data_IF_473414768677
#
_entry.id   IF_473414768677
#
_cell.length_a   1.000
_cell.length_b   1.000
_cell.length_c   1.000
_cell.angle_alpha   90.00
_cell.angle_beta   90.00
_cell.angle_gamma   90.00
#
_symmetry.space_group_name_H-M   'P 1'
#
loop_
_entity.id
_entity.type
_entity.pdbx_description
1 polymer ?
#
# COMPACT_ATOMS: atom_id res chain seq x y z
N UNK A 1 64.71 -47.04 28.37
CA UNK A 1 63.55 -48.47 28.61
C UNK A 1 62.06 -47.95 28.30
N UNK A 2 61.58 -48.19 26.95
CA UNK A 2 60.49 -48.37 27.32
C UNK A 2 58.95 -47.70 26.62
N UNK A 3 58.86 -47.14 25.63
CA UNK A 3 57.25 -46.69 25.29
C UNK A 3 56.63 -45.03 25.97
N UNK A 4 55.69 -44.90 25.27
CA UNK A 4 54.47 -44.81 24.54
C UNK A 4 54.15 -43.90 23.39
N UNK A 5 53.99 -44.30 22.46
CA UNK A 5 53.66 -43.97 20.85
C UNK A 5 51.72 -43.28 21.15
N UNK A 6 52.15 -41.65 21.13
CA UNK A 6 50.45 -41.35 21.05
C UNK A 6 50.26 -40.66 19.35
N UNK A 7 49.44 -41.18 18.37
CA UNK A 7 49.12 -40.89 17.35
C UNK A 7 47.78 -39.54 17.70
N UNK A 8 48.15 -38.27 17.06
CA UNK A 8 47.43 -37.74 17.02
C UNK A 8 46.54 -38.00 15.51
N UNK A 9 44.77 -38.03 15.87
CA UNK A 9 44.09 -38.06 14.67
C UNK A 9 44.04 -37.24 14.39
N UNK A 10 43.89 -36.61 12.93
CA UNK A 10 43.92 -35.42 12.15
C UNK A 10 42.23 -35.68 12.05
N UNK A 11 41.78 -34.25 12.81
CA UNK A 11 40.30 -34.13 12.09
C UNK A 11 40.09 -33.58 11.08
N UNK A 12 39.64 -34.35 10.13
CA UNK A 12 38.81 -33.82 8.96
C UNK A 12 37.95 -32.69 9.48
N UNK A 13 38.13 -31.10 9.53
CA UNK A 13 36.52 -30.32 9.24
C UNK A 13 36.02 -30.54 7.99
N UNK A 14 35.06 -30.79 8.17
CA UNK A 14 33.70 -30.85 6.48
C UNK A 14 33.07 -29.73 7.40
N UNK A 15 33.70 -28.79 5.87
CA UNK A 15 32.99 -27.54 5.71
C UNK A 15 31.77 -27.59 5.52
N UNK A 16 30.46 -27.75 5.99
CA UNK A 16 29.07 -27.73 5.51
C UNK A 16 29.23 -26.50 4.74
N UNK A 17 29.33 -26.56 3.51
CA UNK A 17 28.75 -25.06 2.86
C UNK A 17 27.57 -25.07 2.76
N UNK A 18 26.81 -24.41 3.74
CA UNK A 18 24.86 -24.34 3.41
C UNK A 18 24.68 -23.56 2.35
N UNK A 19 24.75 -23.75 1.49
CA UNK A 19 24.33 -22.54 0.01
C UNK A 19 22.84 -21.89 0.84
N UNK A 20 22.97 -20.92 0.94
CA UNK A 20 22.06 -20.08 1.15
C UNK A 20 20.80 -20.15 0.08
N UNK A 21 19.95 -20.87 -0.06
CA UNK A 21 19.07 -20.37 -1.20
C UNK A 21 18.46 -19.23 -1.44
N UNK A 22 18.94 -18.30 -2.36
CA UNK A 22 19.26 -17.15 -2.32
C UNK A 22 16.93 -16.75 -2.77
N UNK A 23 16.84 -16.12 -2.19
CA UNK A 23 15.05 -16.42 -2.21
C UNK A 23 15.10 -15.46 -3.14
N UNK A 24 14.05 -15.58 -4.52
CA UNK A 24 13.49 -14.85 -5.94
C UNK A 24 13.24 -13.82 -5.79
N UNK A 25 13.83 -12.35 -5.43
CA UNK A 25 12.97 -11.09 -5.64
C UNK A 25 12.54 -10.64 -6.65
N UNK A 26 10.97 -10.84 -6.73
CA UNK A 26 11.20 -10.58 -8.19
C UNK A 26 10.13 -8.56 -7.81
N UNK A 27 10.61 -7.97 -8.87
CA UNK A 27 10.45 -6.28 -8.99
C UNK A 27 9.10 -6.26 -9.70
N UNK A 28 8.24 -5.47 -9.21
CA UNK A 28 7.00 -5.23 -9.48
C UNK A 28 6.49 -3.73 -9.41
N UNK A 29 5.94 -3.14 -10.70
CA UNK A 29 5.73 -1.97 -10.83
C UNK A 29 4.75 -1.72 -9.75
N UNK A 30 4.63 -0.20 -8.89
CA UNK A 30 3.56 -0.24 -8.13
C UNK A 30 2.89 0.95 -8.18
N UNK A 31 1.90 1.54 -7.82
CA UNK A 31 1.30 2.44 -8.34
C UNK A 31 -0.58 2.44 -7.55
N UNK A 32 -0.85 3.44 -7.17
CA UNK A 32 -2.55 3.97 -7.15
C UNK A 32 -2.88 5.08 -7.59
N UNK A 33 -3.59 5.51 -8.46
CA UNK A 33 -4.25 6.43 -9.20
C UNK A 33 -5.34 6.61 -9.26
N UNK A 34 -6.03 7.91 -9.08
CA UNK A 34 -7.19 8.51 -9.38
C UNK A 34 -7.32 9.21 -10.41
N UNK A 35 -8.20 9.06 -11.37
CA UNK A 35 -8.79 9.35 -12.45
C UNK A 35 -9.83 9.96 -12.72
N UNK A 36 -10.23 10.88 -13.35
CA UNK A 36 -11.50 11.74 -13.88
C UNK A 36 -11.84 11.89 -15.46
N UNK A 37 -13.12 11.94 -16.00
CA UNK A 37 -13.18 11.80 -17.39
C UNK A 37 -14.53 11.61 -17.32
N UNK A 38 -15.09 10.54 -18.46
CA UNK A 38 -16.27 10.27 -19.21
C UNK A 38 -16.02 8.88 -19.92
N UNK A 39 -17.13 8.28 -19.51
CA UNK A 39 -17.86 7.11 -20.03
C UNK A 39 -19.07 7.63 -20.80
N UNK A 40 -19.23 6.95 -22.26
CA UNK A 40 -20.41 7.11 -22.71
C UNK A 40 -20.62 8.89 -22.57
N UNK A 41 -20.23 9.50 -22.96
CA UNK A 41 -20.27 11.05 -22.36
C UNK A 41 -20.73 11.12 -21.06
N UNK A 42 -20.50 10.81 -20.01
CA UNK A 42 -21.14 10.56 -18.52
C UNK A 42 -20.03 10.76 -17.64
N UNK A 43 -20.13 11.68 -16.81
CA UNK A 43 -18.70 12.30 -15.82
C UNK A 43 -18.54 10.92 -15.03
N UNK A 44 -17.03 10.41 -14.76
CA UNK A 44 -16.77 9.63 -13.53
C UNK A 44 -15.62 9.93 -13.15
N UNK A 45 -15.49 9.41 -11.85
CA UNK A 45 -14.30 9.20 -10.51
C UNK A 45 -13.85 7.89 -11.00
N UNK A 46 -12.96 7.72 -10.94
CA UNK A 46 -11.93 6.12 -11.19
C UNK A 46 -10.45 6.24 -10.33
N UNK A 47 -10.78 5.20 -9.25
CA UNK A 47 -9.59 4.48 -8.82
C UNK A 47 -8.66 3.38 -9.51
N UNK A 48 -7.64 3.41 -9.80
CA UNK A 48 -7.26 1.95 -10.66
C UNK A 48 -5.78 2.37 -9.48
N UNK A 49 -5.68 0.79 -8.94
CA UNK A 49 -4.51 0.45 -8.93
C UNK A 49 -3.64 -0.84 -9.49
N UNK A 50 -2.18 -0.87 -9.67
CA UNK A 50 -1.30 -1.27 -10.36
C UNK A 50 -0.72 -2.24 -9.12
N UNK A 51 -0.36 -3.56 -9.62
CA UNK A 51 1.00 -4.19 -9.27
C UNK A 51 0.95 -5.12 -9.93
N UNK A 52 2.28 -5.11 -10.58
CA UNK A 52 3.06 -5.48 -11.52
C UNK A 52 2.34 -5.28 -13.16
N UNK A 53 1.87 -6.13 -13.90
CA UNK A 53 1.18 -6.24 -14.49
C UNK A 53 -0.37 -6.56 -14.01
N UNK A 54 -0.88 -6.91 -12.61
CA UNK A 54 -2.11 -6.74 -12.76
C UNK A 54 -2.78 -5.49 -12.11
N UNK A 55 -3.74 -4.94 -12.54
CA UNK A 55 -4.66 -4.10 -12.41
C UNK A 55 -6.23 -4.45 -11.47
N UNK A 56 -6.52 -3.61 -10.71
CA UNK A 56 -7.64 -3.73 -9.65
C UNK A 56 -8.06 -1.91 -9.65
N UNK A 57 -9.29 -2.00 -9.31
CA UNK A 57 -9.83 -0.65 -9.29
C UNK A 57 -11.51 -0.71 -8.67
N UNK A 58 -12.10 0.32 -9.05
CA UNK A 58 -13.43 0.80 -9.17
C UNK A 58 -13.96 1.92 -9.68
N UNK A 59 -15.05 2.59 -10.37
CA UNK A 59 -15.51 3.69 -10.31
C UNK A 59 -17.06 3.97 -10.46
N UNK A 60 -17.22 5.42 -10.56
CA UNK A 60 -18.68 5.62 -10.02
C UNK A 60 -18.71 6.64 -10.81
N UNK A 61 -19.99 6.54 -11.52
CA UNK A 61 -20.83 7.81 -12.33
C UNK A 61 -21.03 8.94 -10.83
N UNK A 62 -20.72 9.87 -11.26
CA UNK A 62 -20.55 11.29 -10.64
C UNK A 62 -21.98 11.84 -10.71
N UNK A 63 -22.56 12.28 -9.23
CA UNK A 63 -21.67 12.33 -8.48
C UNK A 63 -21.68 11.10 -7.38
N UNK A 64 -20.58 10.86 -6.90
CA UNK A 64 -20.42 9.34 -6.06
C UNK A 64 -20.60 9.59 -4.80
N UNK A 65 -21.54 8.50 -4.45
CA UNK A 65 -22.10 8.59 -3.04
C UNK A 65 -22.21 7.49 -2.56
N UNK A 66 -21.99 6.64 -1.51
CA UNK A 66 -22.45 5.41 -0.75
C UNK A 66 -23.41 4.92 -1.12
N UNK A 67 -24.36 5.01 -1.78
CA UNK A 67 -25.83 4.21 -2.04
C UNK A 67 -25.63 3.61 -3.06
N UNK A 68 -24.52 4.65 -4.51
CA UNK A 68 -24.01 4.13 -5.43
C UNK A 68 -23.53 2.92 -6.03
N UNK A 69 -23.56 2.17 -6.44
CA UNK A 69 -22.83 0.81 -6.80
C UNK A 69 -21.60 1.69 -7.15
N UNK A 70 -20.82 1.11 -6.28
CA UNK A 70 -19.11 1.17 -7.02
C UNK A 70 -18.73 -0.12 -8.10
N UNK A 71 -18.42 0.09 -9.21
CA UNK A 71 -18.74 -0.59 -10.08
C UNK A 71 -16.92 -0.87 -10.12
N UNK A 72 -16.84 -2.19 -10.13
CA UNK A 72 -15.13 -2.87 -10.06
C UNK A 72 -14.65 -2.77 -11.52
N UNK A 73 -13.23 -2.94 -11.18
CA UNK A 73 -12.09 -2.97 -12.33
C UNK A 73 -11.67 -4.39 -11.80
N UNK A 74 -11.03 -5.11 -12.88
CA UNK A 74 -9.84 -5.94 -12.64
C UNK A 74 -9.66 -6.33 -14.17
N UNK A 75 -8.61 -6.60 -14.55
CA UNK A 75 -7.73 -7.07 -15.16
C UNK A 75 -6.27 -6.89 -15.17
N UNK A 76 -5.62 -6.26 -16.42
CA UNK A 76 -3.91 -6.17 -16.60
C UNK A 76 -3.60 -5.21 -17.80
N UNK A 77 -1.75 -4.50 -17.37
CA UNK A 77 -1.68 -3.43 -18.17
C UNK A 77 0.19 -4.37 -18.56
N UNK A 78 -0.26 -4.56 -20.05
CA UNK A 78 1.20 -4.84 -20.94
C UNK A 78 1.35 -3.16 -21.45
N UNK A 79 2.49 -3.64 -21.72
CA UNK A 79 3.39 -2.18 -22.03
C UNK A 79 2.67 -0.82 -21.46
N UNK A 80 1.97 -0.31 -22.64
CA UNK A 80 0.99 0.50 -22.31
C UNK A 80 -0.81 -0.07 -22.55
N UNK A 81 -1.08 -0.75 -23.08
CA UNK A 81 -2.54 -1.59 -22.81
C UNK A 81 -3.08 -2.23 -22.00
N UNK A 82 -3.88 -1.15 -21.46
CA UNK A 82 -4.88 -1.44 -20.44
C UNK A 82 -6.48 -2.87 -20.93
N UNK A 83 -6.08 -3.53 -19.91
CA UNK A 83 -7.35 -4.10 -20.48
C UNK A 83 -8.30 -4.71 -19.40
N UNK A 84 -9.83 -4.07 -19.12
CA UNK A 84 -9.85 -3.94 -18.10
C UNK A 84 -11.45 -5.26 -18.48
N UNK A 85 -12.08 -6.25 -17.06
CA UNK A 85 -13.49 -6.34 -17.49
C UNK A 85 -13.90 -5.51 -15.79
N UNK A 86 -15.14 -5.30 -16.37
CA UNK A 86 -15.86 -4.53 -15.32
C UNK A 86 -17.55 -5.16 -15.02
N UNK A 87 -17.22 -4.98 -13.36
CA UNK A 87 -18.38 -6.15 -12.92
C UNK A 87 -19.37 -5.01 -12.25
N UNK A 88 -20.55 -5.58 -11.78
CA UNK A 88 -21.48 -4.94 -11.11
C UNK A 88 -21.96 -5.56 -10.06
N UNK A 89 -22.45 -6.83 -10.41
CA UNK A 89 -23.40 -8.10 -9.81
C UNK A 89 -22.73 -9.10 -10.30
N UNK A 90 -22.20 -9.13 -12.19
CA UNK A 90 -21.81 -9.83 -13.03
C UNK A 90 -20.92 -8.94 -14.04
N UNK A 91 -20.30 -9.58 -14.71
CA UNK A 91 -19.45 -9.04 -16.35
C UNK A 91 -20.12 -7.73 -16.78
N UNK A 92 -20.27 -6.85 -16.44
CA UNK A 92 -20.99 -5.80 -17.54
C UNK A 92 -20.50 -5.37 -18.84
N UNK A 93 -19.14 -5.46 -18.42
CA UNK A 93 -18.44 -4.62 -20.12
C UNK A 93 -17.10 -4.94 -19.89
N UNK A 94 -16.00 -4.39 -20.92
CA UNK A 94 -14.71 -4.17 -21.10
C UNK A 94 -13.92 -3.11 -21.10
N UNK A 95 -12.73 -2.99 -21.06
CA UNK A 95 -12.32 -1.44 -21.47
C UNK A 95 -10.76 -2.24 -22.01
N UNK A 96 -10.79 -1.52 -23.54
CA UNK A 96 -9.44 -1.78 -24.41
C UNK A 96 -8.87 -0.32 -24.60
N UNK A 97 -8.07 0.19 -23.63
CA UNK A 97 -7.47 1.46 -23.25
C UNK A 97 -6.11 1.12 -23.87
N UNK A 98 -5.44 2.85 -23.92
CA UNK A 98 -3.79 2.81 -23.65
C UNK A 98 -3.72 4.24 -22.52
N UNK A 99 -2.54 3.43 -21.82
CA UNK A 99 -2.52 4.44 -20.79
C UNK A 99 -0.89 5.33 -21.07
N UNK A 100 -1.01 6.58 -20.86
CA UNK A 100 0.09 7.50 -20.57
C UNK A 100 0.63 7.76 -18.76
N UNK A 101 1.23 8.99 -18.91
CA UNK A 101 1.95 9.59 -17.93
C UNK A 101 0.52 10.31 -17.32
N UNK A 102 -0.31 10.81 -18.20
CA UNK A 102 -1.53 11.80 -18.06
C UNK A 102 -3.10 11.42 -18.33
N UNK A 103 -3.23 10.41 -18.81
CA UNK A 103 -4.30 10.23 -19.34
C UNK A 103 -4.10 8.55 -19.71
N UNK A 104 -5.43 8.05 -19.85
CA UNK A 104 -6.38 6.73 -20.14
C UNK A 104 -7.24 6.91 -21.46
N UNK A 105 -6.85 6.49 -22.83
CA UNK A 105 -7.69 6.91 -23.47
C UNK A 105 -8.28 5.17 -24.20
N UNK A 106 -9.32 5.16 -25.07
CA UNK A 106 -9.85 3.78 -25.17
C UNK A 106 -11.31 3.97 -25.57
N UNK A 107 -11.89 2.03 -25.30
CA UNK A 107 -13.26 2.21 -25.65
C UNK A 107 -13.90 1.28 -24.61
N UNK A 108 -14.87 1.26 -24.54
CA UNK A 108 -15.51 0.84 -23.42
C UNK A 108 -16.76 -0.45 -24.01
N UNK A 109 -16.25 -1.58 -24.05
CA UNK A 109 -17.22 -2.42 -24.90
C UNK A 109 -18.17 -3.10 -23.77
N UNK A 110 -19.65 -3.68 -24.16
CA UNK A 110 -20.57 -3.99 -23.33
C UNK A 110 -20.69 -5.69 -23.13
N UNK A 111 -20.41 -6.08 -22.19
CA UNK A 111 -20.78 -7.69 -22.13
C UNK A 111 -20.83 -8.64 -23.19
N UNK A 112 -22.21 -7.94 -23.79
CA UNK A 112 -22.78 -8.71 -25.03
C UNK A 112 -22.21 -8.07 -26.64
N UNK A 113 -20.71 -7.41 -26.27
CA UNK A 113 -20.49 -6.78 -27.74
C UNK A 113 -21.01 -5.94 -28.47
N UNK A 114 -22.19 -5.53 -28.50
CA UNK A 114 -23.09 -4.45 -29.27
C UNK A 114 -22.92 -2.99 -29.08
N UNK A 115 -22.04 -2.75 -27.09
CA UNK A 115 -22.36 -0.99 -27.59
C UNK A 115 -20.56 -0.94 -27.19
N UNK A 116 -20.62 0.09 -27.78
CA UNK A 116 -19.13 0.81 -27.78
C UNK A 116 -19.38 2.49 -27.09
N UNK A 117 -18.92 2.41 -26.71
CA UNK A 117 -18.37 4.13 -26.21
C UNK A 117 -17.27 4.74 -25.57
N UNK A 118 -16.39 5.52 -25.83
CA UNK A 118 -15.06 6.01 -25.63
C UNK A 118 -14.74 6.14 -24.07
N UNK A 119 -13.87 5.68 -23.68
CA UNK A 119 -13.39 5.74 -22.86
C UNK A 119 -12.41 7.01 -22.30
N UNK A 120 -12.17 8.32 -21.83
CA UNK A 120 -11.51 9.02 -21.85
C UNK A 120 -11.50 9.86 -20.50
N UNK A 121 -9.96 9.57 -19.87
CA UNK A 121 -9.89 10.09 -18.63
C UNK A 121 -8.41 10.33 -18.11
N UNK A 122 -8.31 11.56 -17.18
CA UNK A 122 -7.34 12.15 -17.12
C UNK A 122 -6.64 12.06 -15.54
N UNK A 123 -5.52 12.12 -15.26
CA UNK A 123 -4.96 11.35 -14.53
C UNK A 123 -4.98 12.98 -13.05
N UNK A 124 -5.89 12.85 -12.25
CA UNK A 124 -5.90 13.53 -11.33
C UNK A 124 -4.32 13.20 -10.42
N UNK A 125 -3.20 13.98 -10.94
CA UNK A 125 -1.95 14.25 -10.23
C UNK A 125 -1.83 15.15 -8.92
N UNK A 126 -1.54 15.17 -7.82
CA UNK A 126 -1.88 15.66 -6.73
C UNK A 126 -0.94 16.55 -7.50
N UNK A 127 -1.39 17.80 -6.22
CA UNK A 127 0.04 18.84 -6.35
C UNK A 127 1.34 18.29 -5.62
N UNK A 128 2.53 18.85 -6.49
CA UNK A 128 3.57 18.50 -5.99
C UNK A 128 4.34 16.78 -5.63
N UNK A 129 3.15 16.17 -7.29
CA UNK A 129 3.66 14.82 -6.74
C UNK A 129 4.91 14.41 -7.50
N UNK A 130 5.90 13.56 -6.66
CA UNK A 130 7.47 13.24 -7.48
C UNK A 130 7.26 12.40 -8.91
N UNK A 131 8.05 12.83 -9.64
CA UNK A 131 8.22 12.29 -10.91
C UNK A 131 9.58 11.19 -10.40
N UNK A 132 8.61 9.99 -9.82
CA UNK A 132 9.08 8.92 -9.31
C UNK A 132 8.05 7.77 -9.49
N UNK A 133 8.94 6.67 -10.24
CA UNK A 133 8.42 5.35 -10.20
C UNK A 133 8.35 4.16 -8.97
N UNK A 134 7.87 3.60 -8.83
CA UNK A 134 8.13 2.61 -7.72
C UNK A 134 7.86 1.05 -8.64
N UNK A 135 8.52 0.54 -7.26
CA UNK A 135 9.20 -0.68 -8.10
C UNK A 135 9.11 -1.26 -6.38
N UNK A 136 8.54 -2.22 -6.51
CA UNK A 136 8.24 -3.35 -5.03
C UNK A 136 8.85 -4.50 -5.35
N UNK A 137 10.23 -4.65 -4.33
CA UNK A 137 10.60 -6.04 -4.26
C UNK A 137 9.69 -7.27 -3.58
N UNK A 138 8.69 -8.22 -4.07
CA UNK A 138 8.31 -9.10 -3.57
C UNK A 138 9.17 -10.14 -3.08
N UNK A 139 9.23 -10.77 -2.02
CA UNK A 139 9.52 -12.33 -1.74
C UNK A 139 8.81 -13.57 -2.02
N UNK A 140 9.07 -14.47 -2.01
CA UNK A 140 8.10 -15.88 -1.39
C UNK A 140 8.04 -16.33 -0.73
N UNK A 141 8.58 -15.50 0.83
CA UNK A 141 8.49 -16.10 2.01
C UNK A 141 7.48 -16.88 2.74
N UNK A 142 6.65 -15.90 1.81
CA UNK A 142 4.98 -16.80 2.76
C UNK A 142 4.20 -17.71 1.35
N UNK A 143 4.96 -18.16 -0.05
CA UNK A 143 4.52 -18.77 -0.75
C UNK A 143 3.97 -18.03 -2.45
N UNK A 144 3.80 -16.79 -2.00
CA UNK A 144 3.52 -16.08 -3.10
C UNK A 144 3.84 -16.42 -4.54
N UNK A 145 2.63 -16.65 -5.47
CA UNK A 145 3.01 -17.36 -6.99
C UNK A 145 2.35 -16.35 -7.62
N UNK A 146 3.28 -15.44 -8.80
CA UNK A 146 2.80 -14.53 -9.45
C UNK A 146 2.57 -15.04 -10.85
N UNK A 147 1.79 -16.22 -11.17
CA UNK A 147 0.99 -16.84 -11.82
C UNK A 147 -0.57 -16.91 -11.88
N UNK A 148 -0.47 -16.94 -10.29
CA UNK A 148 -2.27 -16.68 -9.66
C UNK A 148 -2.72 -15.30 -9.53
N UNK A 149 -3.96 -15.52 -8.85
CA UNK A 149 -4.60 -14.02 -8.83
C UNK A 149 -3.94 -13.75 -7.40
N UNK A 150 -4.14 -12.57 -7.16
CA UNK A 150 -3.70 -11.87 -5.76
C UNK A 150 -4.82 -12.17 -4.73
N UNK A 151 -5.43 -13.14 -3.71
CA UNK A 151 -6.06 -13.12 -2.85
C UNK A 151 -5.82 -13.31 -1.31
N UNK A 152 -6.55 -13.37 -0.35
CA UNK A 152 -6.25 -14.06 0.76
C UNK A 152 -5.59 -14.99 1.06
N UNK A 153 -4.94 -15.83 0.12
CA UNK A 153 -4.46 -16.99 0.02
C UNK A 153 -3.19 -17.35 -0.83
N UNK A 154 -2.88 -15.88 -1.57
CA UNK A 154 -1.63 -15.41 -2.25
C UNK A 154 -1.50 -14.01 -2.35
N UNK A 155 -1.41 -13.57 -1.46
CA UNK A 155 -0.98 -12.30 -1.35
C UNK A 155 0.69 -12.03 -0.96
N UNK A 156 1.39 -10.85 -2.00
CA UNK A 156 3.25 -11.29 -2.13
C UNK A 156 3.07 -9.87 -0.71
N UNK A 157 4.36 -10.10 0.08
CA UNK A 157 5.00 -9.63 0.84
C UNK A 157 6.23 -8.55 -0.33
N UNK A 158 6.07 -7.42 0.50
CA UNK A 158 7.07 -6.01 0.02
C UNK A 158 8.61 -5.94 0.87
N UNK A 159 9.20 -6.41 0.62
CA UNK A 159 10.52 -6.09 1.70
C UNK A 159 11.40 -5.26 0.99
N UNK A 160 11.03 -4.24 -0.19
CA UNK A 160 11.80 -3.05 -0.12
C UNK A 160 10.89 -2.19 -1.32
N UNK A 161 11.27 -1.06 -1.59
CA UNK A 161 10.66 0.04 -2.44
C UNK A 161 11.78 0.55 -3.26
N UNK A 162 11.97 0.13 -4.24
CA UNK A 162 12.67 1.13 -5.37
C UNK A 162 12.45 2.69 -5.92
N UNK A 163 13.11 3.56 -6.16
CA UNK A 163 12.55 4.68 -6.34
C UNK A 163 13.47 5.16 -8.08
N UNK A 164 12.73 5.21 -8.96
CA UNK A 164 13.54 5.20 -10.22
C UNK A 164 12.75 6.54 -10.32
N UNK A 165 13.92 7.42 -11.24
CA UNK A 165 13.93 8.79 -11.82
C UNK A 165 14.65 8.19 -12.69
N UNK A 166 13.65 9.19 -14.18
CA UNK A 166 14.39 8.70 -15.39
C UNK A 166 15.08 7.58 -15.75
N UNK A 167 14.40 6.84 -15.38
CA UNK A 167 15.09 4.75 -15.41
C UNK A 167 15.55 4.56 -14.85
N UNK A 168 16.31 5.81 -13.89
CA UNK A 168 17.61 5.02 -13.19
C UNK A 168 16.79 5.18 -11.56
N UNK A 169 17.47 4.26 -11.65
CA UNK A 169 17.36 3.33 -9.56
C UNK A 169 18.01 4.71 -9.05
N UNK A 170 17.22 5.82 -7.62
CA UNK A 170 18.11 6.53 -7.23
C UNK A 170 18.22 6.20 -5.52
N UNK A 171 17.45 5.49 -5.06
CA UNK A 171 16.92 4.62 -3.89
C UNK A 171 16.29 3.64 -3.56
N UNK A 172 16.49 2.59 -2.68
CA UNK A 172 15.78 1.41 -1.80
C UNK A 172 15.02 1.49 -0.95
N UNK A 173 14.32 1.63 -0.45
CA UNK A 173 13.66 1.87 1.06
C UNK A 173 13.51 0.57 1.23
N UNK A 174 14.34 0.02 2.39
CA UNK A 174 13.74 -1.61 2.89
C UNK A 174 12.56 -1.45 3.97
N UNK A 175 11.58 -2.27 4.00
CA UNK A 175 10.14 -2.55 4.34
C UNK A 175 9.95 -4.11 4.61
N UNK A 176 8.97 -4.44 5.76
CA UNK A 176 8.47 -5.51 5.78
C UNK A 176 6.95 -5.39 5.99
N UNK A 177 6.61 -5.16 4.50
CA UNK A 177 5.24 -4.98 4.50
C UNK A 177 4.06 -6.28 3.90
N UNK A 178 3.06 -6.51 4.88
CA UNK A 178 2.73 -8.13 4.56
C UNK A 178 1.06 -7.41 4.45
N UNK A 179 0.64 -7.70 3.22
CA UNK A 179 -1.02 -7.35 3.00
C UNK A 179 -2.08 -8.77 3.89
N UNK A 180 -3.17 -8.68 3.77
CA UNK A 180 -4.28 -10.02 3.88
C UNK A 180 -4.56 -10.88 2.79
N UNK A 181 -5.30 -9.69 2.05
CA UNK A 181 -5.85 -10.07 1.06
C UNK A 181 -5.36 -9.43 -0.43
N UNK A 182 -4.43 -8.59 -0.12
CA UNK A 182 -3.42 -7.68 -1.33
C UNK A 182 -2.78 -6.84 -0.94
N UNK A 183 -1.60 -6.31 -1.51
CA UNK A 183 -0.39 -5.93 -0.61
C UNK A 183 -1.15 -4.12 -0.41
N UNK A 184 -0.43 -4.24 0.49
CA UNK A 184 -0.57 -2.44 0.78
C UNK A 184 0.45 -1.75 0.04
N UNK A 185 -0.53 -0.85 -0.50
CA UNK A 185 0.33 0.00 -1.90
C UNK A 185 0.76 1.31 -1.29
N UNK A 186 2.09 1.66 -1.61
CA UNK A 186 3.03 2.73 -1.03
C UNK A 186 2.39 4.32 -1.46
N UNK A 187 2.06 4.62 -0.51
CA UNK A 187 1.39 6.13 -0.49
C UNK A 187 2.30 7.63 -0.40
N UNK A 188 1.56 8.33 -1.42
CA UNK A 188 2.44 9.73 -1.06
C UNK A 188 1.42 10.40 -0.52
N UNK A 189 2.48 11.54 0.45
CA UNK A 189 1.99 12.81 1.00
C UNK A 189 2.97 13.38 1.98
N UNK A 190 2.44 14.28 2.24
CA UNK A 190 3.39 15.69 3.06
C UNK A 190 2.69 15.59 4.48
N UNK A 191 3.99 14.72 5.03
CA UNK A 191 3.10 14.25 6.34
C UNK A 191 3.52 15.15 7.65
N UNK A 192 4.87 16.36 7.03
CA UNK A 192 5.39 17.19 7.74
C UNK A 192 5.21 18.65 7.51
N UNK A 193 4.26 18.94 6.18
CA UNK A 193 3.53 20.06 6.39
C UNK A 193 4.82 21.11 5.16
N UNK A 194 6.24 20.03 4.68
CA UNK A 194 7.39 21.25 4.55
C UNK A 194 7.05 21.60 2.69
N UNK A 195 5.72 20.97 2.41
CA UNK A 195 5.63 21.25 0.67
C UNK A 195 6.30 20.09 -0.39
N UNK A 196 6.81 18.96 0.36
CA UNK A 196 7.16 17.64 -0.92
C UNK A 196 6.72 16.68 0.34
N UNK A 197 6.47 15.68 -1.15
CA UNK A 197 5.60 14.48 -0.72
C UNK A 197 6.67 13.62 -0.04
N UNK A 198 6.48 12.78 1.14
CA UNK A 198 6.97 12.20 1.92
C UNK A 198 6.26 10.71 1.29
N UNK A 199 6.81 9.65 1.99
CA UNK A 199 6.36 7.98 1.27
C UNK A 199 6.18 7.40 2.46
N UNK A 200 4.86 6.60 2.82
CA UNK A 200 4.38 5.71 3.41
C UNK A 200 3.75 4.49 3.24
N UNK A 201 3.98 3.37 3.57
CA UNK A 201 3.01 1.99 3.36
C UNK A 201 3.11 1.19 4.94
N UNK A 202 1.61 0.74 4.79
CA UNK A 202 1.41 0.02 5.82
C UNK A 202 2.08 -1.12 6.22
N UNK A 203 2.52 -1.22 6.90
CA UNK A 203 3.48 -2.77 7.10
C UNK A 203 2.81 -4.08 7.60
N UNK A 204 1.52 -3.95 7.75
CA UNK A 204 0.79 -5.19 8.60
C UNK A 204 -0.56 -4.61 9.20
N UNK A 205 -1.84 -5.40 9.46
CA UNK A 205 -3.10 -5.35 9.43
C UNK A 205 -2.73 -5.47 10.68
N UNK A 206 -3.19 -4.88 11.70
CA UNK A 206 -3.59 -5.25 13.85
C UNK A 206 -4.75 -5.67 13.80
N UNK A 207 -5.55 -5.67 14.91
CA UNK A 207 -7.16 -6.05 15.06
C UNK A 207 -7.11 -4.29 15.29
N UNK A 208 -8.64 -3.90 14.76
CA UNK A 208 -8.99 -2.46 14.62
C UNK A 208 -8.17 -1.47 14.19
N UNK A 209 -8.20 -0.21 14.11
CA UNK A 209 -7.59 1.15 13.37
C UNK A 209 -6.01 0.82 13.43
N UNK A 210 -5.45 0.32 14.70
CA UNK A 210 -4.40 0.21 14.93
C UNK A 210 -3.02 -0.44 13.93
N UNK A 211 -3.07 0.00 12.56
CA UNK A 211 -2.15 -0.81 11.86
C UNK A 211 -0.84 0.42 11.71
N UNK A 212 0.35 0.11 11.90
CA UNK A 212 1.47 0.26 11.89
C UNK A 212 2.01 0.27 10.28
N UNK A 213 2.63 1.88 10.58
CA UNK A 213 3.13 2.39 8.48
C UNK A 213 4.74 2.67 8.98
N UNK A 214 4.94 2.18 7.88
CA UNK A 214 6.70 2.81 7.91
C UNK A 214 6.33 4.00 6.87
N UNK A 215 7.20 4.89 7.37
CA UNK A 215 7.51 6.41 6.70
C UNK A 215 8.33 6.88 6.44
N UNK A 216 8.37 7.38 5.44
CA UNK A 216 9.90 8.21 5.05
C UNK A 216 9.74 9.30 4.48
N UNK A 217 10.56 10.19 5.21
CA UNK A 217 10.21 11.61 4.92
C UNK A 217 11.45 12.31 3.52
N UNK A 218 11.14 12.98 2.93
CA UNK A 218 12.05 13.34 1.57
C UNK A 218 12.97 14.62 2.32
N UNK A 219 14.31 14.54 2.24
CA UNK A 219 15.29 15.60 2.66
C UNK A 219 15.51 16.05 1.53
N UNK A 220 15.02 17.69 1.67
CA UNK A 220 15.02 18.46 0.15
C UNK A 220 16.82 18.79 -0.02
N UNK A 221 17.55 18.72 1.03
CA UNK A 221 19.22 19.05 0.82
C UNK A 221 20.32 18.24 0.49
N UNK A 222 19.45 16.66 1.12
CA UNK A 222 20.30 15.70 0.35
C UNK A 222 19.42 14.93 -0.58
N UNK A 223 18.66 15.12 -1.13
CA UNK A 223 17.85 14.87 -2.33
C UNK A 223 17.47 13.31 -2.23
N UNK A 224 16.81 13.10 -0.59
CA UNK A 224 16.59 11.91 -0.37
C UNK A 224 15.86 11.95 0.54
N UNK A 225 14.92 10.07 0.51
CA UNK A 225 14.17 9.65 1.61
C UNK A 225 14.99 9.49 2.94
N UNK A 226 14.14 9.50 4.09
CA UNK A 226 15.02 9.25 5.39
C UNK A 226 13.54 8.58 6.15
N UNK A 227 14.38 7.94 7.06
CA UNK A 227 13.03 7.49 7.81
C UNK A 227 12.48 8.59 8.85
N UNK A 228 11.01 8.37 8.99
CA UNK A 228 10.41 9.20 10.26
C UNK A 228 11.06 8.93 11.54
N UNK A 229 11.10 10.25 12.45
CA UNK A 229 11.57 10.16 13.72
C UNK A 229 10.59 8.81 14.05
N UNK A 230 11.48 8.13 15.55
CA UNK A 230 10.57 7.25 16.21
C UNK A 230 9.52 7.79 16.50
N UNK A 231 9.33 9.05 17.39
CA UNK A 231 8.00 9.47 17.65
C UNK A 231 6.70 9.93 16.86
N UNK A 232 7.55 9.50 15.34
CA UNK A 232 6.26 9.45 14.31
C UNK A 232 5.84 8.19 13.45
N UNK A 233 6.87 7.30 13.52
CA UNK A 233 6.95 6.22 13.26
C UNK A 233 5.80 4.94 14.47
N UNK A 234 5.96 5.37 15.98
CA UNK A 234 5.08 4.91 16.44
C UNK A 234 3.66 5.22 16.64
N UNK A 235 3.45 6.31 15.56
CA UNK A 235 1.99 6.32 15.39
C UNK A 235 1.12 5.42 14.72
N UNK A 236 0.33 4.93 14.98
CA UNK A 236 -0.83 4.06 14.24
C UNK A 236 -1.89 4.51 13.33
N UNK A 237 -1.85 4.49 11.62
CA UNK A 237 -2.61 4.60 10.82
C UNK A 237 -2.96 6.20 10.99
N UNK A 238 -1.71 6.87 10.73
CA UNK A 238 -2.05 8.39 11.36
C UNK A 238 -2.50 8.68 9.75
N UNK A 239 -3.88 9.73 9.85
CA UNK A 239 -4.20 10.43 8.82
C UNK A 239 -3.83 12.09 8.61
N UNK A 240 -3.62 12.68 7.64
CA UNK A 240 -2.85 14.46 7.71
C UNK A 240 -3.75 14.77 7.54
N UNK A 241 -3.88 15.59 8.59
CA UNK A 241 -4.77 17.33 8.26
C UNK A 241 -3.98 18.26 7.69
N UNK A 242 -4.00 18.29 6.55
CA UNK A 242 -3.02 19.22 5.83
C UNK A 242 -3.83 20.73 6.19
N UNK A 243 -5.39 21.12 6.80
CA UNK A 243 -5.60 22.51 6.67
C UNK A 243 -5.26 23.06 8.18
N UNK A 244 -5.33 22.10 9.29
CA UNK A 244 -5.00 22.59 10.78
C UNK A 244 -3.42 22.05 10.80
N UNK A 245 -2.67 21.68 10.21
CA UNK A 245 -1.29 21.00 9.88
C UNK A 245 -0.98 20.21 11.14
N UNK A 246 -2.04 19.25 11.08
CA UNK A 246 -1.96 18.10 12.44
C UNK A 246 -1.92 16.85 11.74
N UNK A 247 -1.36 15.57 12.50
CA UNK A 247 -1.74 14.49 12.25
C UNK A 247 -2.59 13.97 13.31
N UNK A 248 -3.99 13.13 12.65
CA UNK A 248 -4.64 12.32 13.37
C UNK A 248 -4.56 10.79 13.70
N UNK A 249 -4.73 10.44 14.94
CA UNK A 249 -4.30 8.94 14.95
C UNK A 249 -5.59 8.28 15.79
N UNK A 250 -6.42 7.22 15.53
CA UNK A 250 -7.53 6.62 15.88
C UNK A 250 -6.83 5.40 16.58
N UNK A 251 -6.98 4.93 17.74
CA UNK A 251 -6.62 3.97 18.37
C UNK A 251 -7.61 3.16 18.96
N UNK A 252 -7.55 1.41 19.49
CA UNK A 252 -8.40 0.89 19.85
C UNK A 252 -7.66 0.14 21.09
N UNK A 253 -7.80 0.38 22.44
CA UNK A 253 -6.90 -0.63 23.12
C UNK A 253 -8.11 -1.75 23.25
N UNK A 254 -8.28 -2.55 22.37
CA UNK A 254 -9.47 -3.64 23.02
C UNK A 254 -10.88 -3.44 22.52
N UNK A 255 -11.58 -4.45 23.27
CA UNK A 255 -12.71 -3.76 22.97
C UNK A 255 -13.72 -2.82 22.94
N UNK A 256 -13.30 -2.39 24.38
CA UNK A 256 -14.09 -1.58 25.33
C UNK A 256 -13.23 -0.19 25.56
N UNK A 257 -12.11 -0.08 25.00
CA UNK A 257 -11.13 0.83 25.08
C UNK A 257 -10.92 1.85 23.87
N UNK A 258 -10.85 2.76 23.68
CA UNK A 258 -10.71 3.77 21.79
C UNK A 258 -10.56 4.94 22.14
N UNK A 259 -9.75 6.10 21.20
CA UNK A 259 -9.67 6.98 21.33
C UNK A 259 -9.36 7.45 20.38
N UNK A 260 -8.64 9.23 20.55
CA UNK A 260 -8.68 9.64 19.23
C UNK A 260 -7.11 10.45 19.94
N UNK A 261 -5.57 10.70 19.18
CA UNK A 261 -4.49 11.40 19.56
C UNK A 261 -4.18 12.57 18.91
N UNK A 262 -4.35 13.59 18.88
CA UNK A 262 -3.98 15.02 17.56
C UNK A 262 -2.64 14.89 18.06
N UNK A 263 -2.15 15.35 17.05
CA UNK A 263 -0.49 15.54 17.06
C UNK A 263 0.19 16.72 16.07
N UNK A 264 1.09 17.33 16.27
CA UNK A 264 1.80 18.15 15.69
C UNK A 264 3.43 18.09 15.55
N UNK A 265 3.76 18.09 14.26
CA UNK A 265 5.23 18.60 14.17
C UNK A 265 6.03 19.85 15.25
N UNK A 266 6.72 19.43 15.85
CA UNK A 266 8.06 20.21 16.66
C UNK A 266 9.61 20.28 16.61
N UNK A 267 10.09 20.99 15.31
CA UNK A 267 11.19 20.88 14.78
C UNK A 267 11.13 19.52 13.68
N UNK A 268 11.90 18.37 14.56
CA UNK A 268 12.67 17.19 13.70
C UNK A 268 11.59 16.14 14.56
N UNK A 269 10.47 16.62 15.38
CA UNK A 269 9.97 15.19 16.27
C UNK A 269 8.52 16.08 16.31
N UNK A 270 7.53 14.80 16.63
CA UNK A 270 6.21 14.86 17.28
C UNK A 270 5.86 15.23 18.41
N UNK A 271 4.74 15.99 18.61
CA UNK A 271 4.36 16.17 19.95
C UNK A 271 2.71 15.68 19.88
N UNK A 272 2.29 15.25 20.61
CA UNK A 272 0.76 14.96 21.63
C UNK A 272 0.26 16.33 21.81
N UNK A 273 -0.68 17.06 21.32
CA UNK A 273 -1.23 18.42 21.50
C UNK A 273 -2.52 17.70 21.40
N UNK A 274 -3.41 16.92 21.73
CA UNK A 274 -4.54 16.58 22.16
C UNK A 274 -4.73 15.03 22.37
N UNK A 275 -6.06 14.47 23.07
CA UNK A 275 -6.15 13.51 22.81
C UNK A 275 -8.14 13.21 23.42
N UNK A 276 -8.60 12.13 22.90
CA UNK A 276 -10.17 12.55 23.41
C UNK A 276 -9.84 10.44 23.59
N UNK A 277 -10.76 9.82 24.75
CA UNK A 277 -10.57 8.73 24.73
C UNK A 277 -12.28 8.40 25.70
N UNK A 278 -12.62 6.69 24.79
CA UNK A 278 -14.34 6.11 25.61
C UNK A 278 -13.68 5.36 26.17
N UNK A 279 -14.35 4.74 27.21
CA UNK A 279 -14.43 3.35 27.90
C UNK A 279 -16.01 2.82 27.76
N UNK A 280 -15.75 1.74 27.21
CA UNK A 280 -17.36 1.56 27.54
C UNK A 280 -17.15 0.83 28.72
N UNK A 281 -18.10 0.72 29.84
CA UNK A 281 -18.58 0.74 31.02
C UNK A 281 -19.61 -0.95 30.80
N UNK A 282 -18.89 -1.55 31.96
CA UNK A 282 -19.50 -2.82 32.44
C UNK A 282 -21.18 -2.45 32.56
N UNK A 283 -21.81 -3.04 32.03
CA UNK A 283 -23.38 -3.16 32.40
C UNK A 283 -23.77 -4.26 33.25
N UNK A 284 -23.91 -3.73 34.25
CA UNK A 284 -24.89 -4.87 35.69
C UNK A 284 -26.12 -4.88 35.29
N UNK A 285 -26.86 -6.02 34.84
CA UNK A 285 -28.17 -6.59 34.96
C UNK A 285 -28.48 -7.78 35.54
N UNK A 286 -29.76 -7.68 36.39
CA UNK A 286 -29.86 -8.76 37.86
C UNK A 286 -28.87 -9.55 38.54
N UNK A 287 -27.98 -8.38 39.11
CA UNK A 287 -26.76 -8.58 40.15
C UNK A 287 -25.39 -9.30 39.32
N UNK A 288 -25.54 -9.50 37.91
CA UNK A 288 -24.65 -10.07 36.98
C UNK A 288 -24.20 -8.89 36.33
N UNK A 289 -22.52 -9.04 36.25
CA UNK A 289 -21.97 -7.48 35.45
C UNK A 289 -21.57 -8.27 34.14
N UNK A 290 -21.78 -7.58 32.97
CA UNK A 290 -21.50 -7.85 31.56
C UNK A 290 -20.58 -7.00 30.69
N UNK A 291 -19.07 -7.42 30.58
CA UNK A 291 -18.22 -6.71 30.39
C UNK A 291 -18.67 -6.73 28.67
N UNK A 292 -17.88 -5.63 27.96
CA UNK A 292 -17.61 -5.68 26.74
C UNK A 292 -16.36 -6.91 26.11
N UNK A 293 -16.50 -7.21 25.34
CA UNK A 293 -16.35 -8.87 24.75
C UNK A 293 -15.20 -8.90 24.85
#
# INVERSE_FOLDING_TARGET
MGKIKYRLPTLLAIGFWMDAASATVLELPAWERNYTGTIAGKPVNVNITRFGNTLYGHYCYEPCNQHKAVIVLRGSLQDKEVHLEERVKALSGYWNAEISSSEIKGEWTSADKKRHFPVALIYYKPKNSPDIVLVTNTNDAGGYDPSKEIDCGNTPAISAIKLYRDGKLIQTLDTASVGTCSPFMPQWGDVNFDGYPDLSIVTELLAGPDAPVQTWLYDPAKQRYVDAPASYQEITSPEIDAEHKQIVSYWRGGCCSHGVNVYRWKGKTIELIDRGESYFQPVISKGKMYNCY
#
